data_IF_355178753005
#
_entry.id   IF_355178753005
#
_cell.length_a   1.000
_cell.length_b   1.000
_cell.length_c   1.000
_cell.angle_alpha   90.00
_cell.angle_beta   90.00
_cell.angle_gamma   90.00
#
_symmetry.space_group_name_H-M   'P 1'
#
loop_
_entity.id
_entity.type
_entity.pdbx_description
1 polymer ?
#
# COMPACT_ATOMS: atom_id res chain seq x y z
N UNK A 1 -14.60 -5.23 -2.85
CA UNK A 1 -14.48 -4.45 -2.32
C UNK A 1 -12.76 -3.89 -1.70
N UNK A 2 -12.11 -4.22 -2.58
CA UNK A 2 -10.57 -3.44 -1.95
C UNK A 2 -10.82 -2.33 -3.31
N UNK A 3 -10.09 -1.34 -2.95
CA UNK A 3 -9.82 -0.08 -4.22
C UNK A 3 -8.63 0.02 -4.91
N UNK A 4 -7.53 -0.27 -4.23
CA UNK A 4 -6.17 -0.69 -5.02
C UNK A 4 -5.71 -1.74 -4.43
N UNK A 5 -5.21 -2.42 -5.60
CA UNK A 5 -4.03 -3.58 -5.34
C UNK A 5 -2.72 -3.20 -5.79
N UNK A 6 -1.86 -3.47 -4.55
CA UNK A 6 -0.19 -2.93 -5.29
C UNK A 6 0.35 -4.31 -5.35
N UNK A 7 0.95 -4.00 -6.78
CA UNK A 7 1.90 -5.51 -7.48
C UNK A 7 3.22 -4.92 -6.71
N UNK A 8 3.64 -6.11 -5.33
CA UNK A 8 5.13 -5.45 -5.57
C UNK A 8 5.79 -7.10 -4.94
N UNK A 9 6.67 -6.95 -6.12
CA UNK A 9 7.69 -8.21 -6.39
C UNK A 9 9.05 -7.64 -6.70
N UNK A 10 9.40 -7.44 -5.46
CA UNK A 10 10.94 -6.86 -6.25
C UNK A 10 11.99 -7.84 -6.65
N UNK A 11 13.32 -7.90 -7.18
CA UNK A 11 13.85 -8.47 -7.90
C UNK A 11 13.43 -9.92 -8.43
N UNK A 12 12.07 -9.37 -9.10
CA UNK A 12 11.83 -10.75 -9.78
C UNK A 12 11.34 -10.53 -10.70
N UNK A 13 11.77 -11.66 -12.33
CA UNK A 13 11.41 -11.53 -13.51
C UNK A 13 10.37 -10.87 -13.55
N UNK A 14 9.99 -9.86 -14.70
CA UNK A 14 8.96 -9.60 -15.50
C UNK A 14 7.51 -10.32 -15.51
N UNK A 15 8.49 -11.63 -16.26
CA UNK A 15 7.07 -12.45 -16.16
C UNK A 15 6.15 -12.88 -15.48
N UNK A 16 6.38 -12.89 -14.22
CA UNK A 16 5.87 -13.26 -12.76
C UNK A 16 4.40 -12.29 -12.69
N UNK A 17 4.89 -10.76 -12.74
CA UNK A 17 3.60 -9.93 -12.76
C UNK A 17 2.62 -10.12 -14.05
N UNK A 18 3.54 -10.32 -15.42
CA UNK A 18 2.59 -10.42 -16.67
C UNK A 18 1.67 -11.85 -16.43
N UNK A 19 2.39 -12.62 -16.03
CA UNK A 19 1.50 -14.06 -15.41
C UNK A 19 0.30 -14.21 -14.64
N UNK A 20 1.07 -12.93 -13.83
CA UNK A 20 -0.28 -12.86 -12.88
C UNK A 20 -1.30 -12.14 -13.39
N UNK A 21 -0.71 -11.43 -14.20
CA UNK A 21 -1.84 -10.30 -14.73
C UNK A 21 -2.86 -10.85 -16.17
N UNK A 22 -2.31 -11.63 -16.71
CA UNK A 22 -3.36 -12.61 -17.73
C UNK A 22 -4.22 -13.52 -16.89
N UNK A 23 -4.01 -13.78 -15.73
CA UNK A 23 -4.84 -14.66 -14.99
C UNK A 23 -5.96 -14.23 -14.42
N UNK A 24 -6.06 -12.52 -14.03
CA UNK A 24 -6.61 -11.85 -14.07
C UNK A 24 -7.84 -11.38 -14.70
N UNK A 25 -9.07 -11.46 -14.15
CA UNK A 25 -10.41 -10.49 -15.13
C UNK A 25 -9.79 -9.12 -15.23
N UNK A 26 -10.22 -8.70 -16.43
CA UNK A 26 -8.98 -6.95 -17.62
C UNK A 26 -10.39 -6.24 -16.23
N UNK A 27 -11.48 -6.47 -15.56
CA UNK A 27 -12.36 -5.29 -14.60
C UNK A 27 -11.18 -4.97 -13.71
N UNK A 28 -10.34 -5.57 -13.54
CA UNK A 28 -9.39 -5.56 -11.92
C UNK A 28 -7.89 -4.67 -12.33
N UNK A 29 -7.95 -4.59 -13.96
CA UNK A 29 -6.89 -4.04 -14.29
C UNK A 29 -6.43 -2.61 -13.36
N UNK A 30 -7.86 -1.60 -13.49
CA UNK A 30 -8.04 -0.49 -12.85
C UNK A 30 -7.81 -0.37 -11.54
N UNK A 31 -7.72 -1.42 -10.86
CA UNK A 31 -7.23 -1.31 -9.66
C UNK A 31 -6.13 -1.75 -8.96
N UNK A 32 -4.76 -1.93 -9.90
CA UNK A 32 -3.70 -2.67 -10.00
C UNK A 32 -2.29 -1.60 -9.92
N UNK A 33 -1.63 -1.23 -9.14
CA UNK A 33 -0.25 -0.31 -9.12
C UNK A 33 0.81 -1.14 -9.30
N UNK A 34 1.51 -1.11 -10.13
CA UNK A 34 2.61 -1.67 -9.69
C UNK A 34 4.01 -1.17 -9.72
N UNK A 35 5.14 -1.67 -8.89
CA UNK A 35 6.07 -0.66 -8.06
C UNK A 35 7.48 -1.35 -9.05
N UNK A 36 7.23 -2.04 -9.90
CA UNK A 36 8.48 -2.70 -10.64
C UNK A 36 8.18 -2.49 -12.10
N UNK A 37 8.45 -2.40 -13.55
CA UNK A 37 8.35 -2.73 -14.47
C UNK A 37 7.01 -2.16 -15.24
N UNK A 38 7.42 -1.08 -15.19
CA UNK A 38 6.43 0.24 -15.25
C UNK A 38 5.42 0.49 -16.77
N UNK A 39 6.32 -0.31 -17.84
CA UNK A 39 5.88 -0.50 -18.64
C UNK A 39 4.60 -1.50 -18.67
N UNK A 40 4.30 -1.98 -17.87
CA UNK A 40 3.04 -2.75 -17.50
C UNK A 40 1.73 -2.04 -17.40
N UNK A 41 2.35 -0.73 -16.70
CA UNK A 41 0.95 -0.26 -16.45
C UNK A 41 0.57 0.83 -17.67
N UNK A 42 1.58 1.04 -18.90
CA UNK A 42 0.76 1.19 -20.27
C UNK A 42 -0.04 0.22 -20.92
N UNK A 43 0.47 -1.29 -21.14
CA UNK A 43 0.40 -2.66 -21.99
C UNK A 43 -1.10 -3.36 -21.44
N UNK A 44 -1.41 -3.40 -20.26
CA UNK A 44 -2.51 -3.51 -19.23
C UNK A 44 -3.48 -2.55 -18.96
N UNK A 45 -3.19 -1.37 -19.25
CA UNK A 45 -3.83 -0.28 -18.22
C UNK A 45 -4.26 -0.24 -17.11
N UNK A 46 -3.27 -0.52 -16.27
CA UNK A 46 -3.24 -0.44 -15.16
C UNK A 46 -3.51 1.10 -14.41
N UNK A 47 -4.05 0.81 -13.02
CA UNK A 47 -4.41 1.99 -12.09
C UNK A 47 -2.89 3.18 -12.15
N UNK A 48 -1.73 2.61 -12.16
CA UNK A 48 -0.41 3.50 -11.83
C UNK A 48 0.45 2.58 -11.71
N UNK A 49 0.89 3.69 -11.19
CA UNK A 49 2.41 2.60 -10.56
C UNK A 49 2.92 3.62 -9.28
N UNK A 50 3.85 2.75 -8.26
CA UNK A 50 4.28 3.31 -7.56
C UNK A 50 6.17 3.41 -7.85
N UNK A 51 6.54 4.84 -7.43
CA UNK A 51 8.16 5.28 -7.11
C UNK A 51 8.68 5.04 -6.00
N UNK A 52 9.54 4.09 -5.71
CA UNK A 52 10.18 3.73 -4.45
C UNK A 52 10.97 5.02 -3.93
N UNK A 53 11.83 5.54 -5.01
CA UNK A 53 12.58 6.63 -4.94
C UNK A 53 12.14 7.59 -4.24
N UNK A 54 11.90 8.44 -3.11
CA UNK A 54 11.36 9.68 -2.89
C UNK A 54 11.59 10.63 -3.56
N UNK A 55 12.85 10.78 -4.19
CA UNK A 55 13.43 11.88 -5.35
C UNK A 55 13.36 11.55 -6.46
N UNK A 56 13.00 10.40 -6.97
CA UNK A 56 13.41 10.31 -8.09
C UNK A 56 11.96 11.06 -8.93
N UNK A 57 12.62 11.56 -10.22
CA UNK A 57 11.39 12.41 -11.28
C UNK A 57 10.57 11.76 -11.31
N UNK A 58 8.94 12.17 -11.70
CA UNK A 58 8.22 11.33 -12.65
C UNK A 58 8.62 11.24 -14.16
N UNK A 59 8.16 9.55 -14.95
CA UNK A 59 8.90 9.30 -15.67
C UNK A 59 8.38 10.30 -16.72
N UNK A 60 8.96 11.19 -17.93
CA UNK A 60 8.86 11.98 -18.98
C UNK A 60 7.39 11.29 -19.59
N UNK A 61 6.30 12.41 -20.14
CA UNK A 61 5.38 11.98 -20.38
C UNK A 61 4.61 11.28 -19.88
N UNK A 62 4.88 10.66 -18.43
CA UNK A 62 3.72 9.76 -17.86
C UNK A 62 2.08 10.34 -17.59
N UNK A 63 1.52 9.75 -17.97
CA UNK A 63 0.22 10.45 -17.55
C UNK A 63 -0.51 9.13 -17.29
N UNK A 64 -0.93 8.94 -15.19
CA UNK A 64 -1.77 8.62 -14.57
C UNK A 64 -1.46 8.77 -13.38
N UNK A 65 -1.92 7.81 -12.08
CA UNK A 65 -1.53 7.62 -11.05
C UNK A 65 -0.81 7.40 -10.80
N UNK A 66 0.21 8.31 -9.44
CA UNK A 66 1.54 7.73 -8.70
C UNK A 66 1.11 7.42 -7.60
N UNK A 67 2.21 6.98 -6.48
CA UNK A 67 2.53 6.55 -5.29
C UNK A 67 3.92 7.04 -4.94
N UNK A 68 3.75 7.39 -4.04
CA UNK A 68 5.26 7.02 -3.41
C UNK A 68 5.51 6.89 -1.91
N UNK A 69 6.50 6.11 -1.25
CA UNK A 69 6.63 5.60 0.49
C UNK A 69 7.48 7.00 0.88
N UNK A 70 7.29 7.04 1.60
CA UNK A 70 7.64 8.19 2.71
C UNK A 70 7.99 7.40 4.12
N UNK A 71 9.51 7.72 4.58
CA UNK A 71 9.49 7.00 6.16
C UNK A 71 10.10 7.94 7.34
N UNK A 72 9.72 9.55 6.37
CA UNK A 72 9.67 10.94 7.31
C UNK A 72 8.87 11.88 7.46
N UNK A 73 8.42 12.41 8.24
CA UNK A 73 7.12 13.03 8.38
C UNK A 73 7.96 14.59 7.75
N UNK A 74 8.59 14.99 7.93
CA UNK A 74 9.19 15.81 7.66
C UNK A 74 9.15 16.28 6.02
N UNK A 75 9.14 15.53 5.03
CA UNK A 75 9.15 15.10 3.69
C UNK A 75 7.38 15.14 3.16
N UNK A 76 6.53 14.26 3.94
CA UNK A 76 5.21 14.28 4.28
C UNK A 76 4.73 15.59 2.64
N UNK A 77 5.03 16.52 3.27
CA UNK A 77 4.28 17.45 2.88
C UNK A 77 4.87 18.08 1.28
N UNK A 78 5.93 17.84 0.96
CA UNK A 78 6.48 17.79 -0.28
C UNK A 78 6.25 16.89 -1.16
N UNK A 79 6.18 15.47 -0.60
CA UNK A 79 5.74 14.23 -1.11
C UNK A 79 4.48 14.18 -2.06
N UNK A 80 3.13 14.94 -0.66
CA UNK A 80 1.93 15.14 -1.14
C UNK A 80 1.54 15.80 -2.59
N UNK A 81 2.95 16.95 -2.62
CA UNK A 81 2.38 17.82 -4.01
C UNK A 81 2.73 16.73 -4.59
N UNK A 82 3.77 15.83 -4.95
CA UNK A 82 4.34 15.60 -6.06
C UNK A 82 3.72 13.85 -6.09
N UNK A 83 2.64 13.75 -5.26
CA UNK A 83 2.35 12.50 -5.55
C UNK A 83 0.81 12.38 -5.70
N UNK A 84 -0.34 11.53 -5.96
CA UNK A 84 -1.73 11.38 -5.95
C UNK A 84 -1.87 11.09 -4.47
N UNK A 85 -0.74 9.92 -3.65
CA UNK A 85 -0.82 9.74 -2.47
C UNK A 85 0.50 9.17 -1.95
N UNK A 86 0.54 9.02 -0.72
CA UNK A 86 2.06 8.66 -0.06
C UNK A 86 1.28 7.83 0.62
N UNK A 87 2.49 6.92 0.89
CA UNK A 87 2.54 5.59 1.72
C UNK A 87 3.51 6.00 3.00
N UNK A 88 2.58 6.52 4.06
CA UNK A 88 3.84 6.55 5.33
C UNK A 88 4.07 5.14 5.87
N UNK A 89 5.40 4.59 5.37
CA UNK A 89 6.00 3.29 5.51
C UNK A 89 6.46 3.10 7.64
N UNK A 90 6.43 2.11 7.55
CA UNK A 90 6.70 2.07 9.47
C UNK A 90 5.87 2.46 10.62
N UNK A 91 4.32 2.31 10.22
CA UNK A 91 3.71 3.27 11.35
C UNK A 91 3.38 2.36 12.56
N UNK A 92 3.47 1.17 12.40
CA UNK A 92 3.47 0.26 13.21
C UNK A 92 4.62 -1.26 12.81
N UNK A 93 5.19 -1.71 13.97
CA UNK A 93 6.14 -2.96 14.03
C UNK A 93 5.61 -3.78 12.90
N UNK A 94 6.02 -4.03 12.28
CA UNK A 94 6.34 -5.02 11.11
C UNK A 94 5.57 -6.46 11.49
N UNK A 95 4.25 -6.88 10.97
CA UNK A 95 3.70 -8.68 11.04
C UNK A 95 4.54 -9.96 10.63
N UNK A 96 5.11 -9.01 9.20
CA UNK A 96 6.09 -10.30 8.60
C UNK A 96 7.56 -10.22 9.31
N UNK A 97 8.24 -9.52 9.23
CA UNK A 97 9.20 -9.25 10.05
C UNK A 97 9.50 -9.03 11.44
N UNK A 98 10.05 -9.78 12.22
CA UNK A 98 9.42 -9.25 13.46
C UNK A 98 10.56 -8.13 13.74
N UNK A 99 12.05 -8.31 13.23
CA UNK A 99 12.73 -7.21 13.41
C UNK A 99 12.83 -6.07 12.84
N UNK A 100 11.98 -5.76 11.85
CA UNK A 100 11.29 -4.56 11.79
C UNK A 100 10.39 -3.59 11.94
N UNK A 101 10.84 -2.59 13.33
CA UNK A 101 10.32 -1.94 13.90
C UNK A 101 9.49 -0.60 13.86
N UNK A 102 8.70 -0.28 14.29
CA UNK A 102 7.77 0.95 14.23
C UNK A 102 9.12 2.22 13.50
N UNK A 103 9.30 3.36 12.88
CA UNK A 103 9.95 4.44 12.62
C UNK A 103 9.40 5.56 13.96
N UNK A 104 8.37 5.69 14.02
CA UNK A 104 7.54 6.61 15.24
C UNK A 104 6.48 6.22 16.08
N UNK A 105 6.88 6.84 16.91
CA UNK A 105 6.10 7.04 18.13
C UNK A 105 4.36 7.72 17.90
N UNK A 106 4.01 7.12 18.95
CA UNK A 106 2.66 7.52 19.09
C UNK A 106 2.43 8.70 18.76
N UNK A 107 3.10 9.20 19.89
CA UNK A 107 2.93 11.23 19.77
C UNK A 107 3.65 11.81 18.81
N UNK A 108 4.99 11.37 18.03
CA UNK A 108 5.38 11.71 16.63
C UNK A 108 3.49 11.80 15.83
N UNK A 109 3.08 10.67 15.66
CA UNK A 109 2.03 10.46 14.51
C UNK A 109 1.05 11.30 15.61
N UNK A 110 0.37 11.74 16.22
CA UNK A 110 -0.22 12.83 16.54
C UNK A 110 0.06 14.01 16.38
N UNK A 111 0.73 14.27 17.31
CA UNK A 111 1.63 15.54 16.67
C UNK A 111 1.51 16.02 14.93
N UNK A 112 1.54 15.08 13.93
CA UNK A 112 2.17 15.20 12.98
C UNK A 112 0.13 15.18 12.32
N UNK A 113 -0.77 14.57 12.61
CA UNK A 113 -2.05 14.31 12.47
C UNK A 113 -2.54 15.60 12.79
N UNK A 114 -1.58 16.67 13.88
CA UNK A 114 -2.26 17.83 14.61
C UNK A 114 -1.94 18.47 13.83
N UNK A 115 -0.60 18.51 13.20
CA UNK A 115 -0.26 19.79 11.92
C UNK A 115 -0.82 19.58 10.69
N UNK A 116 -1.89 19.07 9.95
CA UNK A 116 -2.48 18.28 8.79
C UNK A 116 -1.13 17.61 8.14
N UNK A 117 -0.25 17.50 8.41
CA UNK A 117 0.89 16.08 7.72
C UNK A 117 0.26 14.93 7.49
N UNK A 118 -0.63 14.46 8.07
CA UNK A 118 -1.49 12.64 8.33
C UNK A 118 -2.77 13.65 7.53
N UNK A 119 -3.01 12.98 6.41
CA UNK A 119 -4.64 13.42 5.98
C UNK A 119 -4.87 12.41 4.76
N UNK A 120 -6.15 12.90 3.95
CA UNK A 120 -6.54 11.79 3.19
C UNK A 120 -5.61 11.51 1.78
N UNK A 121 -4.37 12.05 1.64
CA UNK A 121 -3.41 11.53 0.47
C UNK A 121 -2.61 10.77 1.40
N UNK A 122 -2.25 10.65 2.87
CA UNK A 122 -1.15 9.84 3.38
C UNK A 122 -2.35 8.55 3.68
N UNK A 123 -1.63 7.50 3.61
CA UNK A 123 -1.80 5.76 4.04
C UNK A 123 -0.49 5.46 4.75
N UNK A 124 -1.28 4.42 5.66
CA UNK A 124 -0.13 4.03 6.82
C UNK A 124 0.03 2.86 6.63
N UNK A 125 1.26 2.33 6.70
CA UNK A 125 1.98 1.40 5.40
C UNK A 125 3.34 0.47 6.83
N UNK A 126 2.51 -0.48 7.01
CA UNK A 126 3.44 -1.17 8.42
C UNK A 126 2.98 -1.88 8.96
N UNK A 127 2.47 -2.95 9.54
CA UNK A 127 2.29 -3.79 10.64
C UNK A 127 0.53 -3.22 11.19
N UNK A 128 -0.03 -3.07 10.02
CA UNK A 128 -1.58 -2.71 9.88
C UNK A 128 -2.25 -3.80 10.39
N UNK A 129 -3.15 -4.00 11.09
CA UNK A 129 -4.19 -5.37 11.26
C UNK A 129 -5.43 -4.64 11.79
N UNK A 130 -6.46 -5.87 12.13
CA UNK A 130 -7.84 -5.41 12.84
C UNK A 130 -7.56 -4.70 13.85
N UNK A 131 -6.40 -4.95 15.02
CA UNK A 131 -6.38 -4.40 16.15
C UNK A 131 -6.56 -2.66 16.35
N UNK A 132 -5.57 -2.34 15.32
CA UNK A 132 -5.12 -1.09 15.17
C UNK A 132 -5.46 -0.43 14.44
N UNK A 133 -6.56 -0.66 13.01
CA UNK A 133 -7.00 0.18 12.10
C UNK A 133 -7.73 1.28 12.85
N UNK A 134 -8.54 1.32 13.61
CA UNK A 134 -8.97 2.69 14.54
C UNK A 134 -8.11 3.70 15.41
N UNK A 135 -6.61 3.35 14.93
CA UNK A 135 -5.79 4.19 15.55
C UNK A 135 -5.26 4.85 14.25
N UNK A 136 -5.44 4.29 12.95
CA UNK A 136 -4.74 4.87 11.86
C UNK A 136 -6.50 6.38 11.51
N UNK A 137 -7.39 5.45 11.36
CA UNK A 137 -8.67 6.73 11.48
C UNK A 137 -8.76 7.33 12.44
N UNK A 138 -8.24 7.60 13.50
CA UNK A 138 -8.21 8.46 14.31
C UNK A 138 -7.39 9.20 13.81
N UNK A 139 -6.06 9.05 13.70
CA UNK A 139 -5.36 10.13 13.03
C UNK A 139 -5.34 10.54 12.30
N UNK A 140 -6.31 10.21 11.34
CA UNK A 140 -6.87 10.78 10.04
C UNK A 140 -6.05 10.55 8.86
N UNK A 141 -5.62 9.46 8.74
CA UNK A 141 -4.94 8.92 7.54
C UNK A 141 -6.19 8.77 6.42
N UNK A 142 -5.87 8.65 5.04
CA UNK A 142 -6.66 8.38 3.66
C UNK A 142 -7.11 7.41 4.13
N UNK A 143 -6.21 6.00 4.46
CA UNK A 143 -6.31 4.75 4.05
C UNK A 143 -5.28 3.78 4.68
N UNK A 144 -5.18 2.80 4.67
CA UNK A 144 -4.03 1.50 5.37
C UNK A 144 -3.79 0.88 4.39
N UNK A 145 -2.77 0.15 4.47
CA UNK A 145 -2.63 -0.92 3.69
C UNK A 145 -1.96 -2.31 4.62
N UNK A 146 -2.70 -3.01 4.15
CA UNK A 146 -3.09 -4.71 4.37
C UNK A 146 -2.21 -5.35 3.87
N UNK A 147 -0.89 -6.14 4.37
CA UNK A 147 -0.41 -7.27 3.57
C UNK A 147 0.23 -8.30 4.76
N UNK A 148 0.76 -8.37 5.80
CA UNK A 148 1.18 -9.37 6.66
C UNK A 148 -0.17 -10.07 6.98
N UNK A 149 -0.89 -8.92 7.88
CA UNK A 149 -2.20 -9.59 8.63
C UNK A 149 -3.06 -9.95 7.94
N UNK A 150 -3.40 -10.57 6.27
CA UNK A 150 -3.81 -10.80 5.33
C UNK A 150 -3.19 -11.92 4.87
N UNK A 151 -1.72 -11.56 4.57
CA UNK A 151 -1.08 -12.78 3.65
C UNK A 151 -0.48 -14.12 4.25
N UNK A 152 0.07 -13.42 5.48
CA UNK A 152 0.29 -14.52 6.68
C UNK A 152 -0.93 -15.68 6.92
N UNK A 153 -2.15 -15.32 6.64
CA UNK A 153 -3.48 -16.47 6.98
C UNK A 153 -3.42 -17.16 5.23
N UNK A 154 -2.78 -16.76 4.20
CA UNK A 154 -3.31 -17.83 3.32
C UNK A 154 -2.02 -19.35 3.02
N UNK A 155 -2.49 -20.86 3.30
CA UNK A 155 -1.88 -21.57 3.18
C UNK A 155 -1.76 -21.81 1.86
N UNK A 156 -0.98 -21.99 0.51
CA UNK A 156 -1.79 -22.42 -0.69
C UNK A 156 -1.84 -24.21 -0.74
N UNK A 157 -1.30 -24.99 0.02
CA UNK A 157 -1.31 -26.16 0.39
C UNK A 157 -2.79 -26.24 0.87
N UNK A 158 -3.69 -25.47 1.30
CA UNK A 158 -4.94 -25.77 2.27
C UNK A 158 -6.18 -25.07 1.60
N UNK A 159 -7.10 -26.00 1.00
CA UNK A 159 -8.34 -25.50 0.21
C UNK A 159 -8.92 -24.80 0.74
N UNK A 160 -9.16 -24.22 2.22
CA UNK A 160 -10.01 -23.55 2.87
C UNK A 160 -10.05 -22.57 3.49
N UNK A 161 -8.19 -22.25 3.34
CA UNK A 161 -7.69 -20.77 3.72
C UNK A 161 -8.98 -19.67 2.92
N UNK A 162 -8.86 -19.62 1.64
CA UNK A 162 -9.36 -19.01 0.79
C UNK A 162 -10.43 -18.19 0.95
N UNK A 163 -11.12 -19.00 1.72
CA UNK A 163 -12.89 -18.36 2.49
C UNK A 163 -12.54 -17.49 3.58
N UNK A 164 -11.54 -18.28 4.53
CA UNK A 164 -11.04 -17.56 5.51
C UNK A 164 -10.53 -16.29 5.24
N UNK A 165 -9.73 -15.99 4.47
CA UNK A 165 -9.03 -15.09 4.28
C UNK A 165 -10.24 -13.66 3.54
N UNK A 166 -10.66 -14.53 2.82
CA UNK A 166 -11.99 -13.44 2.18
C UNK A 166 -12.89 -12.69 3.47
N UNK A 167 -13.01 -13.99 4.54
CA UNK A 167 -13.87 -13.39 5.77
C UNK A 167 -12.98 -12.22 6.52
N UNK A 168 -11.43 -12.71 6.77
CA UNK A 168 -11.10 -11.69 7.43
C UNK A 168 -10.65 -10.55 6.77
N UNK A 169 -10.81 -10.35 5.37
CA UNK A 169 -10.44 -9.23 4.41
C UNK A 169 -11.78 -8.18 4.53
N UNK A 170 -12.93 -9.18 4.45
CA UNK A 170 -14.40 -8.21 5.13
C UNK A 170 -14.44 -8.05 6.40
N UNK A 171 -13.68 -8.22 7.58
CA UNK A 171 -13.96 -7.67 8.69
C UNK A 171 -12.66 -6.51 8.64
N UNK A 172 -11.90 -6.71 8.22
CA UNK A 172 -10.98 -5.00 7.70
C UNK A 172 -11.36 -4.09 7.28
N UNK A 173 -11.99 -4.37 6.08
CA UNK A 173 -13.15 -3.36 5.24
C UNK A 173 -14.08 -2.76 6.21
N UNK A 174 -14.57 -3.31 6.81
CA UNK A 174 -15.94 -2.79 7.58
C UNK A 174 -15.16 -2.45 8.97
N UNK A 175 -13.58 -2.41 9.39
CA UNK A 175 -13.61 -1.29 10.90
C UNK A 175 -12.62 -0.11 10.06
N UNK A 176 -12.11 0.12 8.74
CA UNK A 176 -12.10 1.23 8.50
C UNK A 176 -12.94 2.13 7.84
#
# INVERSE_FOLDING_TARGET
GMDNLHLFKPNTSPMYSERLLTLLPEDYYRKIVVHDHYYLKGEYNLAGIDIDDPLAPVLDGYKGKFSRFCSDLTMLKEMKKKSNYVFLKSVFDCIEFKDEKSTFSMQQLEMAADKGLIDKKVYALGGMSLENLHIAKRLGFGGVVICGDLWNRFDIHNENDFKELIGHFEKLRKAI
#
